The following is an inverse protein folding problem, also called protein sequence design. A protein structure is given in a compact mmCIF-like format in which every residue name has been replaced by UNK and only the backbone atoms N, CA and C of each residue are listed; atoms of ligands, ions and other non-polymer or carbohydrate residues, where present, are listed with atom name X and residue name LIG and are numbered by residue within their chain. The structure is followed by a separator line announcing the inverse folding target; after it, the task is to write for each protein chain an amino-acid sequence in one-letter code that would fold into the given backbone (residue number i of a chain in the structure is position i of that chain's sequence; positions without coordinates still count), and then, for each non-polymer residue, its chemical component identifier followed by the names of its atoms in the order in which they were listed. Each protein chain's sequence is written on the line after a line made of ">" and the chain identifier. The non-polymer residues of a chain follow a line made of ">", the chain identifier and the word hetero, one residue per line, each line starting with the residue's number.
data_IF_381758804942
#
_entry.id   IF_381758804942
#
_cell.length_a   1.000
_cell.length_b   1.000
_cell.length_c   1.000
_cell.angle_alpha   90.00
_cell.angle_beta   90.00
_cell.angle_gamma   90.00
#
_symmetry.space_group_name_H-M   'P 1'
#
loop_
_entity.id
_entity.type
_entity.pdbx_description
1 polymer ?
#
# COMPACT_ATOMS: atom_id res chain seq x y z
N UNK A 1 31.49 8.56 55.06
CA UNK A 1 31.60 9.20 53.55
C UNK A 1 30.37 7.96 52.80
N UNK A 2 29.13 8.70 52.92
CA UNK A 2 28.10 7.58 52.09
C UNK A 2 28.30 7.67 51.00
N UNK A 3 28.59 6.20 50.34
CA UNK A 3 28.62 5.61 48.78
C UNK A 3 26.85 5.94 48.31
N UNK A 4 27.02 6.81 47.53
CA UNK A 4 26.18 6.50 46.50
C UNK A 4 25.75 5.88 45.07
N UNK A 5 25.13 4.94 45.47
CA UNK A 5 25.15 4.18 43.85
C UNK A 5 24.05 4.94 43.29
N UNK A 6 24.36 5.28 41.98
CA UNK A 6 23.78 6.10 40.80
C UNK A 6 23.18 4.80 39.82
N UNK A 7 21.67 4.45 40.30
CA UNK A 7 21.03 3.21 39.10
C UNK A 7 21.19 3.85 38.09
N UNK A 8 22.16 3.61 37.30
CA UNK A 8 21.96 3.93 35.49
C UNK A 8 20.50 3.04 34.79
N UNK A 9 19.56 3.39 35.00
CA UNK A 9 18.22 3.31 34.42
C UNK A 9 18.58 3.25 32.75
N UNK A 10 18.87 2.44 31.94
CA UNK A 10 18.89 2.06 30.54
C UNK A 10 17.16 2.38 29.79
N UNK A 11 17.06 3.27 29.53
CA UNK A 11 15.83 3.72 28.85
C UNK A 11 16.34 3.55 27.80
N UNK A 12 16.11 1.60 27.08
CA UNK A 12 15.74 1.26 25.47
C UNK A 12 14.07 1.81 25.48
N UNK A 13 14.34 3.00 24.69
CA UNK A 13 13.19 3.56 23.76
C UNK A 13 12.97 2.48 22.79
N UNK A 14 11.83 1.51 23.05
CA UNK A 14 11.49 0.56 22.11
C UNK A 14 10.83 1.79 20.49
N UNK A 15 11.51 1.37 19.78
CA UNK A 15 11.45 2.32 18.41
C UNK A 15 10.44 0.94 17.97
N UNK A 16 9.02 1.50 17.96
CA UNK A 16 8.00 0.77 18.28
C UNK A 16 7.97 0.45 16.27
N UNK A 17 8.38 -1.08 16.13
CA UNK A 17 7.90 -1.53 14.76
C UNK A 17 6.37 -0.85 14.47
N UNK A 18 6.27 0.54 13.67
CA UNK A 18 5.15 0.52 12.71
C UNK A 18 4.43 -0.66 12.21
N UNK A 19 2.88 -1.20 12.55
CA UNK A 19 2.25 -1.95 11.90
C UNK A 19 2.47 -1.85 10.27
N UNK A 20 2.33 -3.06 9.71
CA UNK A 20 3.28 -3.22 8.20
C UNK A 20 1.85 -2.57 7.10
N UNK A 21 0.41 -2.21 7.91
CA UNK A 21 -0.43 -1.40 7.15
C UNK A 21 -0.40 0.31 7.24
N UNK A 22 0.47 0.84 8.24
CA UNK A 22 0.90 1.84 8.15
C UNK A 22 1.80 2.01 6.88
N UNK A 23 2.83 0.84 6.63
CA UNK A 23 3.98 1.31 5.09
C UNK A 23 3.45 1.34 4.01
N UNK A 24 2.10 0.85 4.01
CA UNK A 24 1.21 1.13 2.39
C UNK A 24 0.85 2.39 2.31
N UNK A 25 -0.15 2.99 3.38
CA UNK A 25 -0.59 4.04 3.51
C UNK A 25 0.76 5.41 2.25
N UNK A 26 0.16 6.22 1.65
CA UNK A 26 1.07 7.46 1.09
C UNK A 26 0.75 7.24 -0.48
N UNK A 27 1.14 8.09 -1.64
CA UNK A 27 1.40 8.47 -2.90
C UNK A 27 2.51 7.77 -3.50
N UNK A 28 2.02 6.70 -5.02
CA UNK A 28 2.56 5.66 -4.91
C UNK A 28 2.97 6.17 -6.89
N UNK A 29 4.07 6.86 -7.14
CA UNK A 29 4.38 6.79 -8.87
C UNK A 29 4.63 5.43 -9.81
N UNK A 30 4.14 4.96 -10.71
CA UNK A 30 5.15 3.66 -10.93
C UNK A 30 5.82 3.69 -11.68
N UNK A 31 6.81 3.09 -11.36
CA UNK A 31 8.75 2.85 -11.74
C UNK A 31 8.75 2.95 -12.96
N UNK A 32 8.60 3.80 -14.42
CA UNK A 32 8.44 3.55 -15.53
C UNK A 32 9.24 2.83 -16.07
N UNK A 33 10.53 2.26 -15.50
CA UNK A 33 12.03 1.62 -15.81
C UNK A 33 11.32 0.23 -15.27
N UNK A 34 10.86 -0.35 -14.31
CA UNK A 34 10.89 -1.20 -13.46
C UNK A 34 9.61 -1.73 -13.46
N UNK A 35 8.17 -0.93 -14.22
CA UNK A 35 7.02 -1.14 -13.89
C UNK A 35 6.14 -1.45 -15.02
N UNK A 36 5.21 -2.80 -15.06
CA UNK A 36 4.45 -3.49 -15.41
C UNK A 36 4.07 -2.73 -16.86
N UNK A 37 5.55 -2.78 -17.58
CA UNK A 37 5.92 -2.41 -19.25
C UNK A 37 5.79 -3.98 -19.70
N UNK A 38 5.88 -5.05 -19.00
CA UNK A 38 5.60 -6.45 -19.66
C UNK A 38 4.78 -6.83 -18.84
N UNK A 39 3.36 -6.48 -18.33
CA UNK A 39 2.32 -7.17 -17.63
C UNK A 39 1.33 -6.72 -19.07
N UNK A 40 0.41 -7.74 -19.22
CA UNK A 40 -0.77 -7.36 -19.99
C UNK A 40 -2.16 -6.75 -19.98
N UNK A 41 -2.17 -6.18 -18.53
CA UNK A 41 -2.49 -4.44 -18.28
C UNK A 41 -1.66 -3.80 -17.70
N UNK A 42 -1.65 -2.68 -18.47
CA UNK A 42 -0.78 -1.54 -17.41
C UNK A 42 -1.30 -0.77 -15.85
N UNK A 43 -1.05 -1.16 -15.36
CA UNK A 43 -1.13 -0.78 -13.63
C UNK A 43 -1.19 0.53 -13.87
N UNK A 44 -1.88 1.25 -12.72
CA UNK A 44 -2.32 2.56 -12.08
C UNK A 44 -0.67 3.67 -12.47
N UNK A 45 -0.96 4.51 -12.53
CA UNK A 45 0.47 5.49 -13.31
C UNK A 45 0.24 5.99 -11.64
N UNK A 46 -0.83 6.98 -10.90
CA UNK A 46 -0.57 6.85 -9.51
C UNK A 46 -1.32 6.06 -8.61
N UNK A 47 -1.11 5.68 -7.28
CA UNK A 47 -1.76 4.56 -6.67
C UNK A 47 -1.73 5.58 -4.84
N UNK A 48 -2.65 5.85 -5.04
CA UNK A 48 -2.99 6.57 -3.10
C UNK A 48 -3.71 5.49 -2.33
N UNK A 49 -3.42 5.37 -1.08
CA UNK A 49 -4.29 4.75 -0.30
C UNK A 49 -3.95 5.69 1.17
N UNK A 50 -5.06 6.19 1.43
CA UNK A 50 -5.15 7.21 3.06
C UNK A 50 -6.31 6.62 3.63
N UNK A 51 -5.43 6.97 5.12
CA UNK A 51 -6.36 6.13 6.54
C UNK A 51 -6.21 7.15 7.65
N UNK A 52 -6.65 7.66 7.97
CA UNK A 52 -6.57 8.49 9.20
C UNK A 52 -6.49 7.89 10.73
N UNK A 53 -6.94 6.69 11.03
CA UNK A 53 -6.50 5.53 11.45
C UNK A 53 -6.76 4.27 11.64
N UNK A 54 -5.70 3.52 10.90
CA UNK A 54 -5.77 1.97 10.24
C UNK A 54 -5.87 1.38 11.28
N UNK A 55 -6.11 1.80 13.00
CA UNK A 55 -6.51 0.65 14.38
C UNK A 55 -8.18 1.01 14.54
N UNK A 56 -8.59 2.10 13.81
CA UNK A 56 -10.29 2.27 14.46
C UNK A 56 -10.95 1.19 13.71
N UNK A 57 -10.59 0.39 12.79
CA UNK A 57 -11.28 -0.92 12.01
C UNK A 57 -12.54 -0.05 10.83
N UNK A 58 -11.97 1.34 10.75
CA UNK A 58 -12.56 1.40 9.49
C UNK A 58 -12.27 1.78 7.83
N UNK A 59 -12.60 1.17 6.90
CA UNK A 59 -11.65 1.28 5.86
C UNK A 59 -11.28 1.97 5.37
N UNK A 60 -9.80 2.07 5.42
CA UNK A 60 -9.47 3.09 4.30
C UNK A 60 -9.96 3.29 2.91
N UNK A 61 -9.59 4.74 2.56
CA UNK A 61 -9.67 5.18 0.92
C UNK A 61 -8.70 5.35 -0.37
N UNK A 62 -9.02 4.48 -1.22
CA UNK A 62 -7.79 4.55 -2.08
C UNK A 62 -8.39 5.19 -3.72
N UNK A 63 -7.33 5.47 -4.38
CA UNK A 63 -7.40 6.11 -5.42
C UNK A 63 -6.40 5.88 -6.11
N UNK A 64 -6.91 4.92 -7.62
CA UNK A 64 -6.09 4.63 -8.76
C UNK A 64 -6.24 5.25 -9.91
N UNK A 65 -5.04 6.11 -10.27
CA UNK A 65 -5.43 7.08 -11.76
C UNK A 65 -4.06 6.19 -12.77
N UNK A 66 -5.21 5.78 -14.14
CA UNK A 66 -4.40 5.69 -14.94
C UNK A 66 -4.06 6.20 -16.50
N UNK A 67 -3.72 6.00 -17.54
CA UNK A 67 -3.30 6.78 -18.45
C UNK A 67 -4.50 7.11 -19.05
N UNK A 68 -4.31 8.11 -19.90
CA UNK A 68 -5.44 8.90 -20.37
C UNK A 68 -6.81 9.82 -19.56
N UNK A 69 -6.22 9.99 -17.79
CA UNK A 69 -7.44 10.15 -17.14
C UNK A 69 -8.32 9.34 -16.65
N UNK A 70 -8.54 8.04 -16.98
CA UNK A 70 -9.06 6.84 -16.24
C UNK A 70 -8.57 6.43 -14.98
N UNK A 71 -9.81 6.46 -14.15
CA UNK A 71 -9.38 5.83 -12.66
C UNK A 71 -10.62 5.13 -12.14
N UNK A 72 -10.07 4.87 -10.77
CA UNK A 72 -10.95 4.08 -10.12
C UNK A 72 -11.17 4.31 -8.50
N UNK A 73 -11.59 4.47 -7.74
CA UNK A 73 -11.41 4.34 -6.58
C UNK A 73 -12.36 4.22 -5.46
N UNK A 74 -12.57 4.22 -4.00
CA UNK A 74 -13.20 3.56 -3.17
C UNK A 74 -12.98 3.29 -2.09
N UNK A 75 -12.88 2.04 -1.20
CA UNK A 75 -12.88 2.37 0.12
C UNK A 75 -11.83 0.51 -0.20
N UNK A 76 -10.76 0.30 0.82
CA UNK A 76 -10.16 -0.84 0.90
C UNK A 76 -10.12 -1.29 2.35
N UNK A 77 -9.72 -2.71 2.16
CA UNK A 77 -9.84 -3.34 3.79
C UNK A 77 -7.71 -4.34 3.63
N UNK A 78 -7.78 -4.66 4.47
CA UNK A 78 -6.36 -5.23 4.02
C UNK A 78 -6.63 -6.74 5.50
N UNK A 79 -6.01 -7.55 4.91
CA UNK A 79 -5.63 -9.16 5.57
C UNK A 79 -4.49 -9.25 5.20
N UNK A 80 -3.69 -9.07 6.60
CA UNK A 80 -2.19 -9.41 6.86
C UNK A 80 -1.65 -10.78 6.71
N UNK A 81 -0.61 -11.18 5.76
CA UNK A 81 -0.01 -12.31 6.29
C UNK A 81 1.59 -12.02 5.93
N UNK A 82 2.54 -12.29 6.85
CA UNK A 82 3.69 -12.30 7.27
C UNK A 82 4.48 -10.70 7.30
N UNK A 83 4.37 -11.02 5.29
CA UNK A 83 5.22 -9.53 4.79
C UNK A 83 4.60 -9.68 3.77
N UNK A 84 3.43 -9.78 3.02
CA UNK A 84 2.97 -9.47 2.10
C UNK A 84 1.36 -8.84 2.79
N UNK A 85 0.71 -7.99 2.26
CA UNK A 85 -0.42 -7.42 2.21
C UNK A 85 -1.25 -7.71 1.11
N UNK A 86 -2.17 -8.27 1.52
CA UNK A 86 -3.63 -8.74 0.86
C UNK A 86 -4.34 -7.56 1.06
N UNK A 87 -4.86 -6.46 -0.27
CA UNK A 87 -5.84 -5.73 0.51
C UNK A 87 -6.89 -5.92 -0.73
N UNK A 88 -8.10 -5.94 -0.19
CA UNK A 88 -9.11 -5.90 -0.68
C UNK A 88 -9.74 -4.39 -1.09
N UNK A 89 -10.17 -4.04 -2.12
CA UNK A 89 -10.28 -2.84 -2.95
C UNK A 89 -12.17 -3.41 -3.09
N UNK A 90 -12.54 -2.35 -3.12
CA UNK A 90 -14.47 -1.64 -2.92
C UNK A 90 -14.11 -0.72 -3.73
N UNK A 91 -14.75 -0.86 -5.21
CA UNK A 91 -14.98 0.35 -6.01
C UNK A 91 -16.36 0.74 -5.72
N UNK A 92 -16.29 2.21 -5.68
CA UNK A 92 -17.37 2.80 -5.30
C UNK A 92 -17.40 4.22 -6.93
N UNK A 93 -16.66 4.27 -6.91
CA UNK A 93 -16.15 5.07 -8.23
C UNK A 93 -14.99 5.17 -9.36
N UNK A 94 -15.74 5.05 -10.15
CA UNK A 94 -14.71 4.78 -11.38
C UNK A 94 -15.25 5.36 -12.88
N UNK A 95 -14.39 5.80 -13.61
CA UNK A 95 -14.78 6.30 -15.26
C UNK A 95 -15.39 4.71 -15.75
N UNK A 96 -15.66 5.20 -17.21
CA UNK A 96 -16.68 4.63 -17.94
C UNK A 96 -15.78 3.75 -18.29
N UNK A 97 -14.02 3.54 -18.63
CA UNK A 97 -13.75 2.03 -18.65
C UNK A 97 -13.65 0.93 -17.63
N UNK A 98 -13.53 1.03 -16.32
CA UNK A 98 -13.58 0.96 -15.27
C UNK A 98 -14.90 0.56 -14.83
N UNK A 99 -16.30 1.07 -14.91
CA UNK A 99 -17.70 0.78 -14.75
C UNK A 99 -17.67 -0.66 -14.40
N UNK A 100 -17.51 -1.75 -15.00
CA UNK A 100 -18.07 -3.18 -14.68
C UNK A 100 -17.08 -3.35 -13.57
N UNK A 101 -16.00 -2.91 -12.51
CA UNK A 101 -15.55 -3.58 -11.21
C UNK A 101 -16.31 -2.36 -10.07
N UNK A 102 -17.12 -1.57 -10.67
CA UNK A 102 -18.14 -0.82 -9.22
C UNK A 102 -19.28 -2.05 -8.57
N UNK A 103 -19.23 -2.13 -7.31
CA UNK A 103 -19.47 -3.05 -6.15
C UNK A 103 -19.17 -4.25 -6.72
N UNK A 104 -18.45 -4.86 -6.95
CA UNK A 104 -17.30 -5.91 -6.90
C UNK A 104 -16.23 -5.78 -5.54
N UNK A 105 -15.63 -6.58 -5.45
CA UNK A 105 -14.38 -7.25 -4.80
C UNK A 105 -12.94 -6.99 -5.19
N UNK A 106 -12.35 -6.67 -5.05
CA UNK A 106 -11.52 -6.69 -5.99
C UNK A 106 -9.92 -7.18 -5.07
N UNK A 107 -9.19 -8.49 -4.83
CA UNK A 107 -8.51 -8.98 -4.40
C UNK A 107 -7.06 -8.20 -4.88
N UNK A 108 -5.76 -8.16 -4.62
CA UNK A 108 -4.48 -7.86 -4.82
C UNK A 108 -3.48 -7.85 -3.88
N UNK A 109 -2.23 -8.75 -4.09
CA UNK A 109 -1.24 -8.58 -3.21
C UNK A 109 0.10 -8.15 -3.26
N UNK A 110 0.34 -7.18 -2.22
CA UNK A 110 1.23 -6.45 -2.57
C UNK A 110 1.96 -6.46 -1.24
N UNK A 111 3.32 -6.62 -1.90
CA UNK A 111 5.05 -6.52 -0.79
C UNK A 111 5.19 -5.10 -0.64
N UNK A 112 5.00 -4.94 0.16
CA UNK A 112 5.70 -3.48 0.71
C UNK A 112 7.07 -3.85 1.32
N UNK A 113 7.81 -2.56 0.80
CA UNK A 113 9.70 -2.53 0.80
C UNK A 113 9.96 -1.51 0.63
N UNK A 114 10.14 -0.89 1.79
CA UNK A 114 10.91 0.46 2.29
C UNK A 114 9.91 1.29 1.77
N UNK A 115 10.88 2.21 0.24
CA UNK A 115 9.15 3.17 -0.21
C UNK A 115 8.81 2.31 -1.76
N UNK A 116 8.54 1.02 -1.73
CA UNK A 116 8.24 0.77 -2.60
C UNK A 116 7.16 -0.20 -2.57
N UNK A 117 6.02 -0.32 -3.58
CA UNK A 117 5.10 -1.23 -3.21
C UNK A 117 5.32 -2.17 -4.62
N UNK A 118 5.07 -3.21 -4.76
CA UNK A 118 5.09 -4.71 -5.83
C UNK A 118 4.08 -5.50 -5.98
N UNK A 119 3.57 -5.48 -7.02
CA UNK A 119 2.23 -6.46 -6.91
C UNK A 119 3.10 -7.51 -8.32
N UNK A 120 2.64 -8.44 -7.98
CA UNK A 120 2.89 -9.83 -9.29
C UNK A 120 2.14 -9.70 -10.09
N UNK A 121 2.49 -9.58 -11.63
CA UNK A 121 1.82 -9.45 -12.77
C UNK A 121 2.15 -11.04 -13.43
N UNK A 122 1.23 -11.83 -14.27
CA UNK A 122 0.72 -13.13 -14.59
C UNK A 122 2.55 -13.77 -15.39
N UNK A 123 3.43 -13.09 -15.35
CA UNK A 123 5.01 -13.44 -15.39
C UNK A 123 5.81 -14.14 -13.95
N UNK A 124 6.31 -15.46 -13.99
CA UNK A 124 7.22 -15.90 -12.34
C UNK A 124 8.25 -15.06 -11.92
N UNK A 125 8.76 -13.74 -12.78
CA UNK A 125 9.38 -13.57 -12.09
C UNK A 125 9.24 -11.49 -12.41
N UNK A 126 7.87 -11.27 -12.55
CA UNK A 126 7.36 -10.07 -12.98
C UNK A 126 6.53 -9.81 -11.98
N UNK A 127 6.89 -7.95 -11.75
CA UNK A 127 6.15 -7.27 -10.77
C UNK A 127 5.91 -5.57 -11.40
N UNK A 128 5.01 -5.20 -11.46
CA UNK A 128 4.69 -3.79 -11.12
C UNK A 128 5.72 -3.42 -10.09
N UNK A 129 6.01 -2.46 -10.23
CA UNK A 129 6.61 -1.65 -8.92
C UNK A 129 6.12 -0.10 -9.27
N UNK A 130 5.42 0.43 -7.78
CA UNK A 130 5.41 2.09 -7.38
C UNK A 130 6.60 2.14 -6.85
N UNK A 131 6.69 3.50 -6.67
CA UNK A 131 8.02 4.19 -6.03
C UNK A 131 6.66 5.48 -4.99
N UNK A 132 6.75 4.94 -3.41
CA UNK A 132 6.33 6.03 -3.02
C UNK A 132 7.24 7.69 -2.91
N UNK A 133 5.81 8.90 -3.30
CA UNK A 133 6.61 9.84 -3.32
C UNK A 133 6.89 11.30 -2.47
N UNK A 134 6.06 10.68 -1.11
CA UNK A 134 5.71 11.29 -0.07
C UNK A 134 6.38 11.00 1.09
#
# INVERSE_FOLDING_TARGET
>A
MKSVIVFLSCSLALFGCKPIQEKILGTYDIDVDSGCSNCEENGPELMVFEDADISDGIPGYYTFEFQKGEAHSGTYSFLHVDTTITVILYPDSASFQYTPILGTMQQTEYRVSGNRIKEKCNGVFRNCVWIRRD
#
